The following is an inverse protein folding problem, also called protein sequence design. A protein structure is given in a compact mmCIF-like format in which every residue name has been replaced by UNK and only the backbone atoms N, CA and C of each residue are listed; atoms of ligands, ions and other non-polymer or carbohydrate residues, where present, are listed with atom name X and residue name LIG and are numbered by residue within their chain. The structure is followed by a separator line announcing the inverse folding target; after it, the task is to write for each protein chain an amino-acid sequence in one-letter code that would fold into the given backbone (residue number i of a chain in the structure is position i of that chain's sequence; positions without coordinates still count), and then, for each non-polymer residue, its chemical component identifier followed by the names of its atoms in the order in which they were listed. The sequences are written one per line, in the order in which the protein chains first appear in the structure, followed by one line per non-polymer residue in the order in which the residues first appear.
data_IF_675856972274
#
_entry.id   IF_675856972274
#
_cell.length_a   1.000
_cell.length_b   1.000
_cell.length_c   1.000
_cell.angle_alpha   90.00
_cell.angle_beta   90.00
_cell.angle_gamma   90.00
#
_symmetry.space_group_name_H-M   'P 1'
#
loop_
_entity.id
_entity.type
_entity.pdbx_description
1 polymer ?
#
# COMPACT_ATOMS: atom_id res chain seq x y z
N UNK A 1 -0.07 4.85 34.64
CA UNK A 1 -1.16 4.21 34.66
C UNK A 1 -1.43 3.88 33.73
N UNK A 2 -1.89 2.55 33.33
CA UNK A 2 -1.84 2.10 31.93
C UNK A 2 -3.52 2.39 31.08
N UNK A 3 -3.43 3.59 30.71
CA UNK A 3 -4.48 3.94 29.64
C UNK A 3 -3.87 4.56 28.50
N UNK A 4 -4.65 3.50 27.55
CA UNK A 4 -4.70 3.77 26.13
C UNK A 4 -6.13 4.07 25.30
N UNK A 5 -5.85 5.57 25.31
CA UNK A 5 -7.45 6.28 24.05
C UNK A 5 -6.74 5.80 22.98
N UNK A 6 -7.38 5.45 22.21
CA UNK A 6 -7.19 4.82 20.55
C UNK A 6 -7.27 7.26 19.56
N UNK A 7 -8.06 7.87 20.01
CA UNK A 7 -8.40 9.05 19.30
C UNK A 7 -6.76 10.19 20.02
N UNK A 8 -6.79 10.12 21.32
CA UNK A 8 -5.73 10.59 21.91
C UNK A 8 -4.00 10.17 21.96
N UNK A 9 -4.23 9.11 21.71
CA UNK A 9 -2.59 8.07 21.29
C UNK A 9 -3.01 7.37 20.42
N UNK A 10 -3.36 7.39 19.42
CA UNK A 10 -3.24 5.95 18.31
C UNK A 10 -1.80 5.70 18.00
N UNK A 11 -1.03 5.95 18.41
CA UNK A 11 0.45 4.98 18.57
C UNK A 11 0.69 4.38 19.61
N UNK A 12 -0.64 4.60 20.47
CA UNK A 12 -0.26 3.30 21.56
C UNK A 12 -1.41 2.09 21.23
N UNK A 13 -2.23 2.28 20.36
CA UNK A 13 -3.19 1.56 19.79
C UNK A 13 -2.52 0.36 18.99
N UNK A 14 -1.49 1.03 18.01
CA UNK A 14 -0.97 0.84 16.89
C UNK A 14 0.26 -0.44 17.92
N UNK A 15 0.81 0.54 18.93
CA UNK A 15 1.85 -0.90 19.72
C UNK A 15 1.29 -1.48 20.49
N UNK A 16 -0.20 -1.82 20.83
CA UNK A 16 -0.70 -2.43 21.40
C UNK A 16 -0.98 -3.94 20.37
N UNK A 17 -1.44 -3.62 19.50
CA UNK A 17 -1.98 -4.47 18.58
C UNK A 17 -1.00 -5.20 17.66
N UNK A 18 0.03 -4.26 17.22
CA UNK A 18 2.08 -5.00 17.36
C UNK A 18 2.46 -5.96 18.57
N UNK A 19 1.67 -5.76 19.35
CA UNK A 19 2.11 -6.49 20.86
C UNK A 19 2.93 -5.95 21.17
N UNK A 20 3.77 -4.39 21.00
CA UNK A 20 5.22 -4.33 21.50
C UNK A 20 4.84 -3.78 22.89
N UNK A 21 3.56 -3.23 23.44
CA UNK A 21 3.32 -2.82 24.76
C UNK A 21 3.26 -3.88 25.83
N UNK A 22 3.49 -3.84 27.05
CA UNK A 22 3.72 -4.68 28.22
C UNK A 22 4.94 -5.72 28.01
N UNK A 23 6.31 -5.32 27.73
CA UNK A 23 7.09 -6.29 27.24
C UNK A 23 7.91 -5.94 28.28
N UNK A 24 9.23 -6.96 28.79
CA UNK A 24 10.64 -6.90 29.43
C UNK A 24 11.22 -7.24 28.47
N UNK A 25 12.60 -6.85 28.42
CA UNK A 25 13.82 -7.55 27.38
C UNK A 25 14.40 -8.01 28.28
N UNK A 26 14.60 -9.02 28.72
CA UNK A 26 16.14 -9.65 29.82
C UNK A 26 17.20 -8.84 29.70
N UNK A 27 17.93 -8.08 30.04
CA UNK A 27 19.58 -7.75 29.61
C UNK A 27 20.78 -8.65 29.60
N UNK A 28 20.31 -9.52 30.04
CA UNK A 28 21.19 -10.89 29.80
C UNK A 28 20.70 -11.98 28.28
N UNK A 29 20.54 -11.83 28.52
CA UNK A 29 19.91 -12.89 27.13
C UNK A 29 19.42 -12.29 26.09
N UNK A 30 18.41 -11.03 26.49
CA UNK A 30 17.69 -10.54 25.34
C UNK A 30 16.46 -10.97 25.18
N UNK A 31 15.48 -12.47 25.75
CA UNK A 31 14.75 -12.87 26.11
C UNK A 31 13.58 -11.62 26.53
N UNK A 32 12.44 -11.56 25.59
CA UNK A 32 11.61 -10.97 25.53
C UNK A 32 10.61 -11.56 26.53
N UNK A 33 9.85 -11.04 27.42
CA UNK A 33 8.85 -11.53 28.19
C UNK A 33 7.55 -10.02 28.20
N UNK A 34 6.49 -10.92 27.98
CA UNK A 34 5.45 -10.10 28.51
C UNK A 34 4.87 -9.96 29.95
N UNK A 35 4.46 -8.53 29.90
CA UNK A 35 4.24 -8.11 31.57
C UNK A 35 2.87 -8.52 31.11
N UNK A 36 1.64 -9.35 32.49
CA UNK A 36 0.69 -9.18 32.23
C UNK A 36 0.06 -8.23 33.85
N UNK A 37 -0.15 -6.87 33.08
CA UNK A 37 -0.57 -5.87 33.91
C UNK A 37 -2.05 -5.49 33.05
N UNK A 38 -2.89 -4.88 34.37
CA UNK A 38 -4.37 -4.40 34.07
C UNK A 38 -4.29 -3.15 33.06
N UNK A 39 -5.20 -2.93 31.95
CA UNK A 39 -4.60 -1.67 31.26
C UNK A 39 -6.63 -1.35 30.85
N UNK A 40 -6.40 -0.40 30.87
CA UNK A 40 -7.92 0.62 30.36
C UNK A 40 -7.84 1.06 28.57
N UNK A 41 -8.31 0.34 27.58
CA UNK A 41 -8.35 0.79 26.30
C UNK A 41 -10.17 1.44 26.13
N UNK A 42 -9.90 2.76 25.41
CA UNK A 42 -10.89 3.18 25.13
C UNK A 42 -10.75 3.93 23.52
N UNK A 43 -11.83 3.83 23.22
CA UNK A 43 -12.17 4.36 21.48
C UNK A 43 -13.80 5.03 21.49
N UNK A 44 -13.59 6.22 21.41
CA UNK A 44 -14.62 7.27 21.43
C UNK A 44 -15.25 6.78 19.83
N UNK A 45 -14.55 6.50 19.31
CA UNK A 45 -15.38 6.64 17.79
C UNK A 45 -16.13 5.59 17.52
N UNK A 46 -15.55 4.61 18.38
CA UNK A 46 -16.14 3.08 18.05
C UNK A 46 -17.41 2.54 19.48
N UNK A 47 -17.19 3.73 20.01
CA UNK A 47 -18.08 3.63 21.57
C UNK A 47 -17.63 2.54 22.44
N UNK A 48 -16.52 2.41 22.36
CA UNK A 48 -16.06 1.14 23.15
C UNK A 48 -15.04 1.28 23.83
N UNK A 49 -15.42 0.44 25.48
CA UNK A 49 -14.20 0.86 26.78
C UNK A 49 -13.91 -0.57 27.00
N UNK A 50 -12.91 -1.29 27.12
CA UNK A 50 -12.10 -2.49 27.17
C UNK A 50 -11.30 -2.25 28.36
N UNK A 51 -11.65 -3.20 29.32
CA UNK A 51 -10.69 -2.96 30.58
C UNK A 51 -10.19 -4.65 30.67
N UNK A 52 -8.75 -4.76 30.85
CA UNK A 52 -8.04 -5.97 30.71
C UNK A 52 -7.69 -6.14 32.41
N UNK A 53 -8.30 -7.17 32.77
CA UNK A 53 -8.04 -7.77 34.03
C UNK A 53 -7.18 -9.18 34.24
N UNK A 54 -5.99 -9.31 33.74
CA UNK A 54 -5.21 -10.44 33.66
C UNK A 54 -5.50 -11.50 34.92
N UNK A 55 -5.82 -12.87 34.48
CA UNK A 55 -5.87 -13.67 35.67
C UNK A 55 -4.89 -14.19 36.37
N UNK A 56 -3.42 -13.72 36.05
CA UNK A 56 -2.27 -14.37 36.38
C UNK A 56 -2.38 -13.88 37.71
N UNK A 57 -3.12 -12.32 37.79
CA UNK A 57 -3.04 -11.73 39.33
C UNK A 57 -3.86 -12.34 40.45
N UNK A 58 -4.25 -13.24 40.27
CA UNK A 58 -5.04 -14.08 41.09
C UNK A 58 -6.04 -13.09 42.25
N UNK A 59 -6.33 -11.93 41.62
CA UNK A 59 -7.40 -11.31 42.09
C UNK A 59 -8.90 -12.03 42.64
N UNK A 60 -9.59 -11.55 43.61
CA UNK A 60 -10.82 -11.94 44.44
C UNK A 60 -11.68 -10.86 43.49
N UNK A 61 -12.95 -11.09 43.04
CA UNK A 61 -14.03 -10.88 42.20
C UNK A 61 -14.10 -9.15 43.26
N UNK A 62 -14.20 -9.03 44.18
CA UNK A 62 -14.11 -7.62 45.41
C UNK A 62 -13.21 -6.74 44.52
N UNK A 63 -11.87 -7.21 44.80
CA UNK A 63 -10.96 -6.87 44.03
C UNK A 63 -10.82 -6.25 42.71
N UNK A 64 -11.46 -7.13 41.96
CA UNK A 64 -11.65 -7.14 40.50
C UNK A 64 -12.38 -5.94 40.48
N UNK A 65 -14.04 -5.73 41.02
CA UNK A 65 -14.32 -4.72 40.97
C UNK A 65 -13.90 -3.58 41.28
N UNK A 66 -13.44 -3.09 42.06
CA UNK A 66 -12.52 -1.87 42.83
C UNK A 66 -11.33 -1.65 41.44
N UNK A 67 -10.75 -2.78 40.97
CA UNK A 67 -9.56 -2.13 40.13
C UNK A 67 -10.38 -1.65 38.42
N UNK A 68 -11.33 -2.16 37.90
CA UNK A 68 -11.91 -2.21 36.98
C UNK A 68 -12.44 -0.46 37.28
N UNK A 69 -13.22 -0.25 38.72
CA UNK A 69 -13.41 1.02 38.70
C UNK A 69 -13.04 2.41 39.23
N UNK A 70 -11.62 1.89 39.33
CA UNK A 70 -10.36 2.91 39.60
C UNK A 70 -10.22 3.24 37.62
N UNK A 71 -10.20 2.50 36.85
CA UNK A 71 -9.31 2.36 35.73
C UNK A 71 -10.16 3.13 34.80
N UNK A 72 -11.41 2.87 35.00
CA UNK A 72 -12.74 3.74 34.25
C UNK A 72 -12.79 4.92 34.50
N UNK A 73 -12.84 5.13 36.12
CA UNK A 73 -12.81 6.41 36.43
C UNK A 73 -11.60 7.66 36.24
N UNK A 74 -9.90 6.82 35.94
CA UNK A 74 -9.11 6.92 35.16
C UNK A 74 -9.23 7.92 34.03
N UNK A 75 -9.86 6.99 32.99
CA UNK A 75 -10.15 7.29 31.55
C UNK A 75 -11.30 8.71 31.68
N UNK A 76 -12.47 7.97 32.47
CA UNK A 76 -13.63 9.35 32.42
C UNK A 76 -12.87 10.72 32.96
N UNK A 77 -12.11 10.74 34.09
CA UNK A 77 -11.65 11.54 34.83
C UNK A 77 -11.16 12.63 33.33
N UNK A 78 -10.13 12.50 32.50
CA UNK A 78 -9.73 12.94 31.47
C UNK A 78 -10.88 12.91 29.79
N UNK A 79 -11.69 12.46 29.83
CA UNK A 79 -12.62 12.65 28.58
C UNK A 79 -13.82 13.57 28.99
N UNK A 80 -14.12 14.63 28.02
CA UNK A 80 -14.39 15.81 28.13
C UNK A 80 -16.33 15.47 28.77
N UNK A 81 -17.29 15.84 29.49
CA UNK A 81 -18.40 15.58 29.82
C UNK A 81 -19.37 14.94 28.84
N UNK A 82 -18.74 15.64 27.50
CA UNK A 82 -19.94 15.87 26.33
C UNK A 82 -19.45 14.69 25.75
N UNK A 83 -18.23 13.70 25.81
CA UNK A 83 -17.79 12.98 25.36
C UNK A 83 -18.27 11.39 26.21
N UNK A 84 -18.75 11.71 27.57
CA UNK A 84 -18.33 10.51 28.48
C UNK A 84 -20.12 10.48 27.94
N UNK A 85 -20.02 9.31 26.42
CA UNK A 85 -21.68 8.13 26.50
C UNK A 85 -22.30 7.20 27.14
N UNK A 86 -23.08 6.78 27.27
CA UNK A 86 -23.51 5.61 27.95
C UNK A 86 -22.09 4.62 27.93
N UNK A 87 -21.39 4.46 26.99
CA UNK A 87 -20.99 2.76 27.23
C UNK A 87 -19.93 3.28 28.21
N UNK A 88 -19.54 3.64 28.82
CA UNK A 88 -18.90 4.29 30.18
C UNK A 88 -19.16 3.56 31.20
N UNK A 89 -20.59 3.63 31.05
CA UNK A 89 -21.55 2.84 32.62
C UNK A 89 -21.56 1.47 32.13
N UNK A 90 -20.74 0.89 31.04
CA UNK A 90 -20.46 -0.85 30.92
C UNK A 90 -19.59 -1.15 30.49
N UNK A 91 -18.42 -1.07 30.90
CA UNK A 91 -17.08 -1.60 30.85
C UNK A 91 -17.13 -3.30 30.21
N UNK A 92 -16.54 -3.36 29.23
CA UNK A 92 -16.42 -4.55 29.03
C UNK A 92 -15.06 -5.24 29.62
N UNK A 93 -15.27 -6.15 30.32
CA UNK A 93 -13.72 -6.57 31.16
C UNK A 93 -13.64 -8.02 30.47
N UNK A 94 -11.73 -7.56 29.97
CA UNK A 94 -11.23 -8.89 29.39
C UNK A 94 -10.49 -9.69 30.08
N UNK A 95 -10.20 -10.97 30.01
CA UNK A 95 -9.05 -11.62 30.84
C UNK A 95 -7.82 -11.70 30.12
N UNK A 96 -7.85 -11.76 29.24
CA UNK A 96 -6.04 -12.09 28.23
C UNK A 96 -5.92 -10.90 27.63
N UNK A 97 -4.84 -10.94 27.17
CA UNK A 97 -4.40 -10.05 26.07
C UNK A 97 -4.79 -10.19 24.63
N UNK A 98 -4.91 -11.62 24.56
CA UNK A 98 -5.25 -11.76 23.34
C UNK A 98 -7.12 -11.54 22.66
N UNK A 99 -7.53 -12.01 23.66
CA UNK A 99 -8.94 -11.24 23.90
C UNK A 99 -9.61 -9.49 23.85
N UNK A 100 -8.65 -9.09 24.54
CA UNK A 100 -8.17 -7.70 24.33
C UNK A 100 -8.60 -7.12 22.81
N UNK A 101 -7.12 -7.59 22.39
CA UNK A 101 -7.01 -7.51 20.51
C UNK A 101 -7.59 -7.53 19.91
N UNK A 102 -8.41 -9.22 19.86
CA UNK A 102 -9.42 -9.64 19.10
C UNK A 102 -10.80 -8.27 19.11
N UNK A 103 -11.06 -7.69 20.19
CA UNK A 103 -12.32 -6.66 20.47
C UNK A 103 -12.18 -5.65 19.75
N UNK A 104 -10.70 -5.52 20.04
CA UNK A 104 -10.09 -3.91 19.36
C UNK A 104 -10.32 -4.62 17.82
N UNK A 105 -9.83 -5.78 17.28
CA UNK A 105 -10.23 -5.57 15.63
C UNK A 105 -11.08 -5.74 14.94
N UNK A 106 -12.13 -6.71 16.02
CA UNK A 106 -13.28 -6.43 15.74
C UNK A 106 -14.08 -5.18 15.67
N UNK A 107 -14.10 -4.38 16.68
CA UNK A 107 -14.18 -2.84 16.74
C UNK A 107 -13.98 -1.87 15.34
N UNK A 108 -12.99 -2.54 15.06
CA UNK A 108 -12.47 -2.20 13.41
C UNK A 108 -12.67 -2.84 12.79
N UNK A 109 -13.69 -3.68 12.31
CA UNK A 109 -14.30 -4.71 11.75
C UNK A 109 -13.49 -5.68 10.82
N UNK A 110 -12.54 -6.25 11.87
CA UNK A 110 -11.42 -7.56 11.67
C UNK A 110 -11.93 -8.19 12.10
N UNK A 111 -12.28 -9.31 11.80
CA UNK A 111 -12.81 -10.61 12.05
C UNK A 111 -12.10 -12.09 13.07
N UNK A 112 -12.30 -12.70 13.55
CA UNK A 112 -11.37 -13.63 13.80
C UNK A 112 -10.84 -14.64 12.57
N UNK A 113 -11.93 -14.36 11.82
CA UNK A 113 -12.13 -15.54 10.62
C UNK A 113 -10.95 -14.65 9.85
N UNK A 114 -10.94 -13.46 9.64
CA UNK A 114 -10.06 -12.87 8.69
C UNK A 114 -8.50 -12.90 9.00
N UNK A 115 -8.14 -12.80 10.57
CA UNK A 115 -6.89 -13.24 11.50
C UNK A 115 -6.65 -14.59 11.03
N UNK A 116 -7.52 -15.60 10.80
CA UNK A 116 -7.34 -16.84 10.76
C UNK A 116 -6.98 -16.95 9.44
N UNK A 117 -7.58 -16.90 8.52
CA UNK A 117 -7.21 -16.32 7.00
C UNK A 117 -6.06 -15.92 6.80
N UNK A 118 -5.32 -14.80 7.21
CA UNK A 118 -3.99 -13.85 7.47
C UNK A 118 -2.98 -15.18 7.94
N UNK A 119 -2.98 -15.48 8.92
CA UNK A 119 -2.53 -16.71 9.56
C UNK A 119 -2.51 -17.84 8.35
N UNK A 120 -3.46 -18.57 8.09
CA UNK A 120 -2.93 -19.63 6.89
C UNK A 120 -2.48 -19.03 5.70
N UNK A 121 -2.57 -17.95 4.96
CA UNK A 121 -1.54 -17.23 4.28
C UNK A 121 -0.02 -17.37 4.51
N UNK A 122 0.31 -16.55 5.88
CA UNK A 122 1.43 -16.46 6.25
C UNK A 122 2.12 -18.16 6.08
N UNK A 123 1.52 -19.05 6.81
CA UNK A 123 1.73 -20.43 6.82
C UNK A 123 2.17 -21.15 5.80
N UNK A 124 1.24 -20.96 4.88
CA UNK A 124 1.62 -21.42 3.30
C UNK A 124 2.85 -20.60 2.94
N UNK A 125 2.54 -19.45 2.95
CA UNK A 125 4.40 -18.89 2.43
C UNK A 125 5.20 -19.83 2.69
N UNK A 126 5.14 -19.70 4.22
CA UNK A 126 6.58 -20.72 4.90
C UNK A 126 6.56 -21.96 4.13
N UNK A 127 5.68 -22.77 4.35
CA UNK A 127 5.63 -23.69 3.05
C UNK A 127 6.16 -23.97 1.79
N UNK A 128 5.54 -23.11 0.86
CA UNK A 128 6.04 -22.69 -0.34
C UNK A 128 7.48 -22.73 -0.35
N UNK A 129 8.11 -21.22 0.62
CA UNK A 129 9.27 -21.07 0.49
C UNK A 129 10.43 -22.08 0.74
N UNK A 130 9.98 -23.08 1.80
CA UNK A 130 10.78 -24.23 2.51
C UNK A 130 11.10 -25.32 0.94
N UNK A 131 10.05 -25.13 0.68
CA UNK A 131 9.66 -25.92 -1.07
C UNK A 131 10.46 -25.78 -2.15
N UNK A 132 10.74 -24.50 -1.98
CA UNK A 132 11.33 -23.69 -3.30
C UNK A 132 12.37 -24.17 -3.80
N UNK A 133 13.47 -25.08 -3.18
CA UNK A 133 14.28 -25.68 -3.56
C UNK A 133 14.23 -27.28 -4.01
N UNK A 134 13.21 -27.81 -4.14
CA UNK A 134 12.22 -28.97 -4.42
C UNK A 134 11.34 -28.90 -5.35
N UNK A 135 11.58 -28.88 -6.42
CA UNK A 135 10.82 -28.56 -7.99
C UNK A 135 9.41 -29.24 -7.87
N UNK A 136 9.73 -30.45 -7.18
CA UNK A 136 8.60 -31.88 -7.51
C UNK A 136 7.57 -31.68 -6.18
N UNK A 137 8.13 -31.39 -5.34
CA UNK A 137 7.18 -31.02 -3.75
C UNK A 137 6.69 -29.60 -3.44
N UNK A 138 7.53 -28.46 -4.32
CA UNK A 138 6.71 -27.08 -4.59
C UNK A 138 5.94 -27.36 -5.51
N UNK A 139 5.61 -28.19 -6.70
CA UNK A 139 4.80 -28.42 -8.01
C UNK A 139 3.12 -28.97 -6.99
N UNK A 140 4.03 -30.07 -6.26
CA UNK A 140 2.53 -30.78 -5.71
C UNK A 140 1.50 -29.63 -4.64
N UNK A 141 2.67 -28.68 -3.92
CA UNK A 141 2.03 -27.69 -2.71
C UNK A 141 1.24 -26.60 -3.62
N UNK A 142 1.64 -26.49 -4.97
CA UNK A 142 0.85 -25.27 -5.29
C UNK A 142 0.02 -26.06 -5.97
N UNK A 143 -0.37 -27.40 -6.93
CA UNK A 143 -1.03 -27.69 -6.93
C UNK A 143 -2.50 -27.82 -6.14
N UNK A 144 -2.08 -28.61 -4.57
CA UNK A 144 -2.78 -28.39 -3.70
C UNK A 144 -3.80 -27.24 -3.11
N UNK A 145 -2.85 -26.21 -3.43
CA UNK A 145 -3.64 -25.23 -2.60
C UNK A 145 -3.80 -24.41 -3.54
N UNK A 146 -3.63 -24.36 -4.96
CA UNK A 146 -4.18 -23.25 -6.09
C UNK A 146 -5.02 -22.68 -5.37
N UNK A 147 -6.58 -22.60 -5.05
CA UNK A 147 -7.29 -22.07 -4.41
C UNK A 147 -7.19 -21.04 -3.26
N UNK A 148 -6.23 -21.13 -3.12
CA UNK A 148 -5.05 -20.13 -1.94
C UNK A 148 -4.69 -19.17 -2.29
N UNK A 149 -4.08 -19.46 -3.31
CA UNK A 149 -3.25 -18.25 -4.02
C UNK A 149 -3.99 -17.63 -4.93
N UNK A 150 -4.71 -17.04 -3.98
CA UNK A 150 -5.42 -15.63 -4.73
C UNK A 150 -4.64 -14.27 -4.87
N UNK A 151 -5.70 -13.45 -4.73
CA UNK A 151 -5.03 -12.10 -5.11
C UNK A 151 -4.40 -11.51 -3.28
N UNK A 152 -5.00 -11.90 -2.15
CA UNK A 152 -4.85 -11.32 -0.90
C UNK A 152 -3.35 -12.50 -0.12
N UNK A 153 -3.43 -13.73 -1.00
CA UNK A 153 -2.06 -14.52 -1.20
C UNK A 153 -0.33 -13.14 -1.42
N UNK A 154 -0.87 -13.07 -3.05
CA UNK A 154 -0.34 -12.65 -3.44
C UNK A 154 -0.23 -10.94 -3.26
N UNK A 155 -1.04 -10.45 -2.37
CA UNK A 155 -0.73 -8.36 -2.17
C UNK A 155 0.29 -9.20 -0.56
N UNK A 156 -0.25 -9.78 0.59
CA UNK A 156 0.62 -10.84 0.99
C UNK A 156 1.94 -10.75 1.12
N UNK A 157 2.23 -11.51 0.08
CA UNK A 157 3.30 -11.56 -0.55
C UNK A 157 4.31 -10.33 -1.08
N UNK A 158 3.66 -9.28 -1.48
CA UNK A 158 4.00 -8.04 -2.13
C UNK A 158 4.54 -7.30 -0.61
N UNK A 159 3.25 -7.16 0.14
CA UNK A 159 3.69 -6.38 1.40
C UNK A 159 5.23 -7.09 1.98
N UNK A 160 5.71 -8.08 2.43
CA UNK A 160 6.75 -8.80 2.86
C UNK A 160 7.93 -8.47 1.77
N UNK A 161 7.97 -8.32 0.78
CA UNK A 161 8.98 -8.37 -0.55
C UNK A 161 9.17 -6.43 -0.35
N UNK A 162 7.85 -5.33 0.08
CA UNK A 162 8.23 -4.01 0.68
C UNK A 162 9.56 -4.12 1.51
N UNK A 163 8.76 -4.73 3.05
CA UNK A 163 9.41 -4.92 3.95
C UNK A 163 11.22 -5.47 4.11
N UNK A 164 11.39 -6.53 3.34
CA UNK A 164 12.59 -6.83 3.37
C UNK A 164 13.66 -6.15 2.66
N UNK A 165 12.74 -4.99 1.08
CA UNK A 165 13.38 -4.33 0.94
C UNK A 165 14.08 -2.96 1.02
N UNK A 166 13.21 -2.43 2.55
CA UNK A 166 13.21 -1.58 3.32
C UNK A 166 14.12 -1.46 3.99
N UNK A 167 14.22 -2.77 4.83
CA UNK A 167 14.88 -3.20 6.35
C UNK A 167 16.59 -3.87 5.12
N UNK A 168 16.87 -3.91 3.85
CA UNK A 168 18.32 -3.60 3.18
C UNK A 168 18.57 -5.71 3.20
N UNK A 169 16.75 -6.52 3.50
CA UNK A 169 17.32 -7.91 3.41
C UNK A 169 17.11 -8.56 1.74
N UNK A 170 18.33 -8.49 1.24
CA UNK A 170 18.34 -8.53 -0.40
C UNK A 170 18.03 -9.95 -0.74
N UNK A 171 18.48 -11.04 0.04
CA UNK A 171 18.89 -12.15 0.11
C UNK A 171 17.00 -12.94 -0.01
N UNK A 172 16.26 -12.31 1.24
CA UNK A 172 14.94 -12.87 1.42
C UNK A 172 14.36 -12.29 0.34
N UNK A 173 14.49 -11.21 0.11
CA UNK A 173 13.55 -10.23 -1.14
C UNK A 173 13.81 -11.29 -2.52
N UNK A 174 14.69 -11.63 -2.68
CA UNK A 174 15.26 -12.12 -3.53
C UNK A 174 14.89 -13.89 -3.64
N UNK A 175 14.51 -14.30 -2.89
CA UNK A 175 13.95 -15.83 -2.76
C UNK A 175 12.39 -15.60 -2.83
N UNK A 176 11.90 -14.77 -2.15
CA UNK A 176 10.20 -14.63 -2.29
C UNK A 176 9.90 -13.82 -3.83
N UNK A 177 10.82 -13.17 -4.02
CA UNK A 177 10.27 -12.64 -5.87
C UNK A 177 10.58 -14.05 -6.86
N UNK A 178 11.40 -14.93 -6.39
CA UNK A 178 11.79 -15.79 -7.42
C UNK A 178 10.32 -16.83 -6.99
N UNK A 179 10.04 -16.85 -5.61
CA UNK A 179 9.12 -17.74 -5.78
C UNK A 179 7.97 -17.22 -6.32
N UNK A 180 8.01 -15.86 -6.16
CA UNK A 180 6.55 -14.85 -6.52
C UNK A 180 6.23 -15.14 -8.55
N UNK A 181 7.28 -15.16 -9.14
CA UNK A 181 7.85 -15.08 -10.40
C UNK A 181 7.18 -16.91 -10.58
N UNK A 182 7.50 -18.04 -9.87
CA UNK A 182 7.17 -19.56 -10.18
C UNK A 182 5.81 -19.90 -10.18
N UNK A 183 5.27 -19.00 -9.09
CA UNK A 183 3.39 -19.14 -8.49
C UNK A 183 3.13 -18.96 -10.40
N UNK A 184 3.41 -18.03 -10.22
CA UNK A 184 2.45 -16.94 -11.53
C UNK A 184 2.74 -17.77 -12.88
N UNK A 185 3.79 -18.25 -13.28
CA UNK A 185 3.84 -19.72 -14.06
C UNK A 185 2.78 -20.49 -14.05
N UNK A 186 1.96 -20.83 -13.50
CA UNK A 186 0.94 -21.63 -12.97
C UNK A 186 -0.33 -20.71 -13.75
N UNK A 187 -0.46 -21.15 -14.90
CA UNK A 187 -1.97 -20.95 -15.34
C UNK A 187 -3.25 -19.98 -14.74
N UNK A 188 -3.29 -21.47 -14.05
CA UNK A 188 -4.52 -21.42 -13.10
C UNK A 188 -4.60 -19.96 -12.13
N UNK A 189 -3.27 -20.01 -11.48
CA UNK A 189 -2.99 -19.24 -10.14
C UNK A 189 -2.74 -17.70 -11.03
N UNK A 190 -2.40 -17.53 -12.21
CA UNK A 190 -2.19 -16.43 -12.67
C UNK A 190 -3.68 -16.43 -13.28
N UNK A 191 -4.93 -17.18 -13.47
CA UNK A 191 -6.01 -16.88 -14.20
C UNK A 191 -6.99 -15.89 -12.96
N UNK A 192 -6.29 -16.10 -11.51
CA UNK A 192 -7.47 -15.50 -10.26
C UNK A 192 -6.42 -14.54 -9.75
N UNK A 193 -5.61 -13.61 -10.62
CA UNK A 193 -5.49 -12.69 -10.17
C UNK A 193 -5.59 -11.14 -11.13
N UNK A 194 -5.47 -10.03 -10.47
CA UNK A 194 -6.27 -8.99 -11.21
C UNK A 194 -4.78 -9.25 -12.89
N UNK A 195 -5.16 -8.75 -13.69
CA UNK A 195 -4.52 -8.36 -15.03
C UNK A 195 -5.17 -7.29 -15.67
N UNK A 196 -4.35 -6.44 -16.36
CA UNK A 196 -4.62 -5.82 -17.39
C UNK A 196 -5.00 -6.35 -18.53
N UNK A 197 -6.13 -6.49 -18.92
CA UNK A 197 -6.93 -6.74 -20.19
C UNK A 197 -6.33 -6.21 -21.35
N UNK A 198 -6.06 -7.17 -22.36
CA UNK A 198 -6.00 -6.85 -23.76
C UNK A 198 -6.97 -5.72 -24.34
N UNK A 199 -6.59 -4.83 -25.28
CA UNK A 199 -7.29 -3.89 -25.39
C UNK A 199 -8.38 -4.27 -26.36
N UNK A 200 -8.36 -5.81 -26.95
CA UNK A 200 -9.06 -5.87 -28.28
C UNK A 200 -9.87 -7.11 -27.43
N UNK A 201 -10.21 -7.40 -26.28
CA UNK A 201 -10.64 -8.68 -25.14
C UNK A 201 -12.20 -8.71 -26.20
N UNK A 202 -12.61 -9.27 -26.01
CA UNK A 202 -13.98 -10.21 -26.45
C UNK A 202 -14.92 -9.65 -24.88
N UNK A 203 -16.80 -9.62 -24.97
CA UNK A 203 -16.99 -9.25 -23.83
C UNK A 203 -17.10 -10.67 -23.15
N UNK A 204 -17.08 -11.90 -24.12
CA UNK A 204 -17.21 -13.18 -23.43
C UNK A 204 -15.94 -13.80 -22.82
N UNK A 205 -14.21 -13.32 -23.13
CA UNK A 205 -13.27 -13.44 -22.50
C UNK A 205 -13.08 -12.39 -21.54
N UNK A 206 -13.86 -11.42 -21.42
CA UNK A 206 -14.01 -10.65 -20.00
C UNK A 206 -14.62 -10.70 -19.37
N UNK A 207 -16.09 -11.93 -19.39
CA UNK A 207 -17.03 -12.11 -18.10
C UNK A 207 -15.80 -13.60 -18.09
N UNK A 208 -15.67 -14.14 -18.65
CA UNK A 208 -15.01 -15.05 -18.13
C UNK A 208 -13.86 -14.88 -17.26
N UNK A 209 -13.15 -14.28 -17.29
CA UNK A 209 -11.75 -13.49 -16.58
C UNK A 209 -12.62 -12.84 -15.22
N UNK A 210 -13.64 -12.19 -15.27
CA UNK A 210 -13.83 -11.73 -14.43
C UNK A 210 -15.03 -12.64 -13.66
N UNK A 211 -15.43 -13.33 -13.78
CA UNK A 211 -16.38 -14.65 -13.28
C UNK A 211 -15.26 -15.66 -12.45
N UNK A 212 -13.79 -15.62 -12.96
CA UNK A 212 -13.06 -16.19 -12.03
C UNK A 212 -12.27 -15.69 -10.71
N UNK A 213 -13.26 -14.13 -10.50
CA UNK A 213 -12.75 -13.60 -9.36
C UNK A 213 -13.95 -12.82 -9.02
N UNK A 214 -14.89 -13.39 -9.38
CA UNK A 214 -16.24 -12.91 -8.45
C UNK A 214 -16.55 -13.25 -7.13
N UNK A 215 -15.92 -14.46 -6.65
CA UNK A 215 -15.73 -14.63 -5.50
C UNK A 215 -14.68 -13.85 -4.46
N UNK A 216 -14.10 -13.50 -4.89
CA UNK A 216 -12.91 -12.38 -3.98
C UNK A 216 -12.88 -10.89 -4.94
N UNK A 217 -14.00 -10.06 -3.81
CA UNK A 217 -14.28 -8.82 -3.83
C UNK A 217 -12.61 -8.07 -4.20
N UNK A 218 -11.84 -7.88 -3.39
CA UNK A 218 -10.38 -7.24 -3.55
C UNK A 218 -9.64 -7.80 -4.99
N UNK A 219 -9.98 -9.04 -5.09
CA UNK A 219 -9.14 -9.23 -6.61
C UNK A 219 -10.31 -8.29 -7.66
N UNK A 220 -11.33 -8.43 -7.57
CA UNK A 220 -12.43 -7.71 -8.58
C UNK A 220 -12.07 -5.83 -8.47
N UNK A 221 -12.23 -5.52 -7.50
CA UNK A 221 -11.88 -4.38 -6.94
C UNK A 221 -10.79 -3.65 -7.99
N UNK A 222 -9.68 -4.32 -7.50
CA UNK A 222 -8.61 -4.43 -8.55
C UNK A 222 -8.50 -4.72 -10.09
N UNK A 223 -8.96 -5.47 -10.53
CA UNK A 223 -9.38 -5.59 -11.88
C UNK A 223 -10.52 -4.46 -12.33
N UNK A 224 -11.50 -3.98 -11.74
CA UNK A 224 -12.14 -2.86 -11.77
C UNK A 224 -11.08 -1.64 -12.02
N UNK A 225 -10.19 -1.23 -10.99
CA UNK A 225 -9.28 -0.37 -11.58
C UNK A 225 -8.09 -0.15 -12.40
N UNK A 226 -7.85 -1.35 -12.58
CA UNK A 226 -6.80 -1.47 -13.76
C UNK A 226 -7.05 -1.45 -14.94
N UNK A 227 -8.70 -1.82 -15.48
CA UNK A 227 -9.02 -1.97 -16.61
C UNK A 227 -10.75 -0.58 -16.64
N UNK A 228 -10.44 0.11 -15.84
CA UNK A 228 -11.42 1.24 -16.01
C UNK A 228 -11.55 1.75 -17.23
N UNK A 229 -10.68 1.84 -17.92
CA UNK A 229 -11.50 2.64 -19.22
C UNK A 229 -12.26 1.58 -19.93
N UNK A 230 -11.79 0.79 -19.78
CA UNK A 230 -13.01 -0.44 -20.56
C UNK A 230 -14.49 -0.78 -20.09
N UNK A 231 -14.36 -0.20 -18.71
CA UNK A 231 -15.82 -0.40 -17.97
C UNK A 231 -16.86 0.57 -17.95
N UNK A 232 -16.70 1.09 -19.49
CA UNK A 232 -18.14 1.95 -19.73
C UNK A 232 -19.30 1.32 -19.91
N UNK A 233 -20.49 2.45 -20.49
CA UNK A 233 -21.59 2.44 -20.95
C UNK A 233 -22.33 0.91 -22.05
N UNK A 234 -20.94 0.77 -22.95
CA UNK A 234 -21.05 -0.59 -23.71
C UNK A 234 -20.76 -1.50 -23.36
N UNK A 235 -19.96 -1.78 -22.40
CA UNK A 235 -19.72 -2.79 -21.64
C UNK A 235 -20.94 -3.46 -21.02
N UNK A 236 -21.39 -2.79 -19.88
CA UNK A 236 -22.16 -2.77 -19.08
C UNK A 236 -23.78 -3.59 -19.73
N UNK A 237 -23.88 -2.66 -20.85
CA UNK A 237 -24.69 -3.16 -21.53
C UNK A 237 -24.98 -4.65 -22.40
N UNK A 238 -23.57 -4.78 -22.61
CA UNK A 238 -23.32 -5.75 -22.94
C UNK A 238 -23.53 -7.30 -22.07
N UNK A 239 -22.98 -7.28 -21.24
CA UNK A 239 -23.18 -7.48 -19.71
C UNK A 239 -24.89 -8.48 -19.53
N UNK A 240 -25.99 -6.61 -19.25
CA UNK A 240 -27.08 -7.11 -19.47
C UNK A 240 -27.72 -7.93 -20.35
N UNK A 241 -27.08 -7.98 -21.83
CA UNK A 241 -27.34 -8.66 -22.43
C UNK A 241 -27.05 -10.40 -22.39
N UNK A 242 -25.96 -10.44 -22.25
CA UNK A 242 -25.49 -11.75 -21.68
C UNK A 242 -26.21 -11.87 -20.21
N UNK A 243 -26.69 -11.86 -19.47
CA UNK A 243 -27.71 -11.68 -18.47
C UNK A 243 -28.87 -12.26 -19.05
N UNK A 244 -29.22 -12.06 -19.67
CA UNK A 244 -30.79 -12.32 -19.80
C UNK A 244 -30.60 -13.12 -21.18
N UNK A 245 -29.76 -13.55 -22.08
CA UNK A 245 -29.69 -14.77 -22.65
C UNK A 245 -29.53 -15.78 -22.17
N UNK A 246 -28.53 -15.78 -21.04
CA UNK A 246 -28.38 -16.97 -20.17
C UNK A 246 -29.88 -17.04 -19.08
N UNK A 247 -30.75 -16.34 -18.71
CA UNK A 247 -32.19 -16.18 -18.62
C UNK A 247 -33.40 -17.03 -19.69
N UNK A 248 -32.99 -15.88 -21.04
CA UNK A 248 -33.89 -16.42 -22.01
C UNK A 248 -33.68 -18.22 -22.23
N UNK A 249 -32.13 -18.61 -21.90
CA UNK A 249 -31.95 -20.43 -22.54
C UNK A 249 -31.93 -20.98 -20.90
N UNK A 250 -32.54 -20.55 -19.93
CA UNK A 250 -32.74 -21.81 -18.50
C UNK A 250 -31.51 -21.99 -17.56
N UNK A 251 -30.71 -20.79 -17.99
CA UNK A 251 -29.37 -20.71 -17.07
C UNK A 251 -29.19 -19.91 -15.86
N UNK A 252 -30.36 -20.13 -14.93
CA UNK A 252 -30.41 -19.18 -13.73
C UNK A 252 -29.69 -18.87 -13.12
N UNK A 253 -28.57 -19.91 -12.57
CA UNK A 253 -27.09 -20.06 -11.74
C UNK A 253 -26.19 -18.79 -13.01
N UNK A 254 -26.16 -19.19 -13.84
CA UNK A 254 -25.37 -18.07 -14.51
C UNK A 254 -25.85 -16.73 -14.68
N UNK A 255 -26.99 -16.69 -15.25
CA UNK A 255 -27.61 -15.40 -14.63
C UNK A 255 -27.61 -14.94 -13.73
N UNK A 256 -27.60 -15.08 -12.60
CA UNK A 256 -27.47 -14.78 -11.14
C UNK A 256 -26.38 -14.41 -10.38
N UNK A 257 -25.31 -15.48 -11.79
CA UNK A 257 -23.64 -15.10 -10.93
C UNK A 257 -23.58 -13.41 -11.84
N UNK A 258 -23.89 -13.51 -13.02
CA UNK A 258 -23.37 -12.16 -13.62
C UNK A 258 -24.35 -11.04 -12.78
N UNK A 259 -25.57 -11.36 -12.24
CA UNK A 259 -25.99 -10.29 -12.52
C UNK A 259 -25.32 -9.67 -10.83
N UNK A 260 -24.69 -10.61 -9.96
CA UNK A 260 -23.94 -10.36 -8.87
C UNK A 260 -22.70 -9.50 -8.80
N UNK A 261 -22.03 -10.49 -10.37
CA UNK A 261 -21.18 -9.11 -10.60
C UNK A 261 -20.99 -8.26 -11.48
N UNK A 262 -22.42 -8.08 -12.14
CA UNK A 262 -22.51 -6.81 -12.15
C UNK A 262 -22.79 -5.53 -11.24
N UNK A 263 -23.41 -6.05 -10.14
CA UNK A 263 -23.30 -5.17 -8.95
C UNK A 263 -21.83 -4.83 -8.15
N UNK A 264 -21.44 -5.54 -8.03
CA UNK A 264 -20.06 -6.02 -7.46
C UNK A 264 -18.94 -4.83 -8.31
N UNK A 265 -18.82 -5.08 -9.35
CA UNK A 265 -18.20 -4.27 -10.56
C UNK A 265 -18.55 -3.38 -10.46
N UNK A 266 -19.77 -2.35 -10.51
CA UNK A 266 -20.28 -1.30 -10.52
C UNK A 266 -20.10 -0.41 -9.09
N UNK A 267 -20.20 -1.47 -7.68
CA UNK A 267 -19.98 -0.69 -6.28
C UNK A 267 -18.83 -0.63 -6.34
N UNK A 268 -17.49 -1.26 -7.04
CA UNK A 268 -16.01 -1.11 -7.07
C UNK A 268 -15.58 0.23 -8.08
N UNK A 269 -16.37 0.32 -9.00
CA UNK A 269 -16.02 1.60 -9.50
C UNK A 269 -16.70 2.69 -8.97
N UNK A 270 -17.29 2.44 -8.16
CA UNK A 270 -18.00 3.81 -7.94
C UNK A 270 -17.73 4.28 -6.38
N UNK A 271 -17.04 3.15 -5.90
CA UNK A 271 -16.26 3.33 -4.45
C UNK A 271 -14.80 4.19 -4.67
N UNK A 272 -14.04 3.78 -5.93
CA UNK A 272 -12.65 4.05 -7.23
C UNK A 272 -12.96 5.59 -6.75
N UNK A 273 -14.03 6.09 -8.23
CA UNK A 273 -14.41 6.96 -8.53
C UNK A 273 -14.54 8.51 -7.24
N UNK A 274 -15.52 7.85 -6.20
CA UNK A 274 -15.73 8.49 -4.91
C UNK A 274 -14.39 8.84 -4.53
N UNK A 275 -13.58 8.07 -4.39
CA UNK A 275 -12.31 8.16 -3.63
C UNK A 275 -11.02 9.00 -4.34
N UNK A 276 -11.22 8.88 -5.76
CA UNK A 276 -10.37 9.86 -6.04
C UNK A 276 -11.03 11.09 -6.42
N UNK A 277 -12.65 11.52 -6.03
CA UNK A 277 -12.93 12.46 -6.36
C UNK A 277 -12.55 13.56 -4.72
N UNK A 278 -12.90 12.31 -3.52
CA UNK A 278 -11.95 12.83 -2.43
C UNK A 278 -11.05 13.53 -2.14
N UNK A 279 -9.88 12.95 -3.09
CA UNK A 279 -8.58 13.01 -3.05
C UNK A 279 -8.05 13.97 -4.31
N UNK A 280 -8.59 14.45 -4.97
CA UNK A 280 -8.32 15.31 -5.67
C UNK A 280 -9.41 17.10 -5.04
N UNK A 281 -10.78 16.84 -4.30
CA UNK A 281 -11.39 18.22 -3.31
C UNK A 281 -9.77 18.24 -2.61
N UNK A 282 -9.08 17.54 -2.00
CA UNK A 282 -8.10 17.63 -0.78
C UNK A 282 -7.14 18.13 -1.35
N UNK A 283 -6.39 17.58 -2.86
CA UNK A 283 -5.25 18.41 -3.35
C UNK A 283 -5.96 20.20 -3.97
N UNK A 284 -6.76 20.39 -4.11
CA UNK A 284 -7.61 21.38 -4.56
C UNK A 284 -7.93 22.10 -3.50
N UNK A 285 -8.08 21.68 -1.88
CA UNK A 285 -7.85 22.47 -0.77
C UNK A 285 -6.57 22.81 -0.05
N UNK A 286 -5.62 22.15 -0.62
CA UNK A 286 -4.37 22.18 -0.28
C UNK A 286 -3.74 23.17 -1.01
N UNK A 287 -4.35 23.47 -2.64
CA UNK A 287 -3.89 24.49 -3.45
C UNK A 287 -4.22 25.35 -3.23
N UNK A 288 -5.15 25.75 -2.69
CA UNK A 288 -6.14 27.35 -2.22
C UNK A 288 -4.89 27.53 -0.90
N UNK A 289 -4.73 26.66 0.11
CA UNK A 289 -3.97 27.31 1.38
C UNK A 289 -2.50 27.60 1.06
N UNK A 290 -2.16 26.70 0.20
CA UNK A 290 -0.73 27.12 -0.39
C UNK A 290 -0.71 28.59 -1.23
N UNK A 291 -1.73 28.68 -2.32
CA UNK A 291 -1.58 29.84 -2.64
C UNK A 291 -2.39 31.23 -1.68
N UNK A 292 -2.92 30.75 -0.39
CA UNK A 292 -3.59 31.63 0.71
C UNK A 292 -2.31 32.07 1.66
N UNK A 293 -0.85 31.69 1.40
CA UNK A 293 0.19 31.38 2.65
C UNK A 293 0.93 32.70 1.99
N UNK A 294 1.18 33.51 3.50
CA UNK A 294 1.58 34.88 3.33
C UNK A 294 3.39 34.01 2.75
N UNK A 295 4.01 32.84 3.08
CA UNK A 295 5.04 32.69 2.54
C UNK A 295 4.66 30.88 1.96
N UNK A 296 4.48 31.23 0.67
CA UNK A 296 4.26 29.94 -0.14
C UNK A 296 4.86 29.11 -0.07
N UNK A 297 6.43 29.34 -0.49
CA UNK A 297 7.62 28.21 -0.70
C UNK A 297 7.66 27.88 0.72
N UNK A 298 7.66 27.92 1.94
CA UNK A 298 7.54 27.39 3.55
C UNK A 298 6.77 26.21 3.85
N UNK A 299 5.09 26.89 3.03
CA UNK A 299 4.08 26.13 2.60
C UNK A 299 4.38 25.15 1.70
N UNK A 300 4.85 25.09 1.12
CA UNK A 300 5.00 24.12 -0.07
C UNK A 300 6.15 23.31 0.34
N UNK A 301 7.23 23.48 1.21
CA UNK A 301 8.30 22.16 1.73
C UNK A 301 7.41 21.85 2.98
N UNK A 302 6.28 22.12 3.54
CA UNK A 302 5.57 21.62 4.63
C UNK A 302 4.61 20.83 4.09
N UNK A 303 4.70 20.47 2.88
CA UNK A 303 3.61 19.70 2.32
C UNK A 303 4.28 18.83 1.53
N UNK A 304 5.63 18.86 1.00
CA UNK A 304 6.25 18.53 -0.32
C UNK A 304 5.96 16.71 0.17
N UNK A 305 5.65 16.18 1.24
CA UNK A 305 5.74 15.08 1.06
C UNK A 305 4.04 14.59 0.85
N UNK A 306 3.26 15.50 0.68
CA UNK A 306 1.84 15.02 0.20
C UNK A 306 1.40 15.51 -1.26
N UNK A 307 2.62 16.00 -1.98
CA UNK A 307 2.82 16.40 -3.45
C UNK A 307 2.97 15.09 -4.28
N UNK A 308 2.25 14.01 -4.91
CA UNK A 308 1.95 12.75 -5.36
C UNK A 308 1.69 13.34 -7.18
N UNK A 309 1.29 12.55 -7.74
CA UNK A 309 1.03 12.26 -9.41
C UNK A 309 -0.26 13.53 -9.39
N UNK A 310 -1.29 12.63 -8.76
CA UNK A 310 -2.53 13.54 -8.28
C UNK A 310 -2.48 14.67 -8.17
N UNK A 311 -1.37 15.53 -7.33
CA UNK A 311 -1.52 16.39 -7.03
C UNK A 311 -0.75 17.54 -7.59
N UNK A 312 -0.23 17.15 -8.44
CA UNK A 312 0.09 17.54 -9.63
C UNK A 312 -0.36 17.85 -10.96
N UNK A 313 -1.34 17.27 -11.14
CA UNK A 313 -2.18 16.97 -12.50
C UNK A 313 -3.92 17.81 -12.05
N UNK A 314 -3.86 17.59 -10.60
CA UNK A 314 -4.93 18.63 -10.11
C UNK A 314 -4.28 20.36 -10.24
N UNK A 315 -3.21 20.48 -10.30
CA UNK A 315 -2.67 21.58 -10.02
C UNK A 315 -2.11 22.38 -11.62
N UNK A 316 -2.11 21.45 -12.72
CA UNK A 316 -1.94 21.58 -13.65
C UNK A 316 -3.33 22.15 -14.58
N UNK A 317 -4.35 21.29 -13.95
CA UNK A 317 -5.99 21.27 -14.47
C UNK A 317 -6.18 22.87 -14.40
N UNK A 318 -5.78 23.14 -12.90
CA UNK A 318 -6.42 24.34 -12.48
C UNK A 318 -5.50 25.68 -13.41
N UNK A 319 -4.22 25.33 -13.24
CA UNK A 319 -3.57 26.45 -13.98
C UNK A 319 -4.26 26.62 -15.68
N UNK A 320 -5.20 26.07 -16.26
CA UNK A 320 -5.25 25.54 -17.08
C UNK A 320 -7.15 26.17 -17.21
N UNK A 321 -7.24 25.90 -16.23
CA UNK A 321 -8.91 26.32 -16.20
C UNK A 321 -9.05 28.11 -15.79
N UNK A 322 -7.74 28.47 -14.96
CA UNK A 322 -7.84 30.10 -14.37
C UNK A 322 -7.36 30.58 -16.19
N UNK A 323 -6.87 30.01 -16.63
CA UNK A 323 -6.19 30.48 -18.23
C UNK A 323 -7.40 30.19 -18.93
N UNK A 324 -8.72 29.82 -18.98
CA UNK A 324 -9.58 29.37 -19.58
C UNK A 324 -10.47 30.39 -19.28
N UNK A 325 -10.90 30.83 -18.18
CA UNK A 325 -11.76 31.62 -17.56
C UNK A 325 -11.22 33.17 -17.78
N UNK A 326 -10.11 33.45 -18.33
CA UNK A 326 -9.19 34.63 -18.42
C UNK A 326 -9.15 35.10 -17.13
N UNK A 327 -8.60 34.57 -16.11
CA UNK A 327 -8.00 35.01 -14.52
C UNK A 327 -6.49 34.75 -14.66
N UNK A 328 -5.91 35.86 -15.40
CA UNK A 328 -4.31 36.22 -16.17
C UNK A 328 -3.32 36.14 -14.38
N UNK A 329 -3.90 36.46 -13.91
CA UNK A 329 -2.94 36.68 -12.01
C UNK A 329 -3.58 35.33 -11.73
N UNK A 330 -4.45 34.39 -11.18
CA UNK A 330 -4.75 33.17 -10.86
C UNK A 330 -3.54 32.35 -11.62
N UNK A 331 -3.75 32.56 -12.67
CA UNK A 331 -3.32 31.41 -13.44
C UNK A 331 -1.47 31.65 -13.54
N UNK A 332 -1.10 32.96 -13.35
CA UNK A 332 0.12 32.97 -13.29
C UNK A 332 0.81 32.51 -11.83
N UNK A 333 0.13 32.75 -10.79
CA UNK A 333 0.49 32.04 -9.21
C UNK A 333 0.19 31.12 -9.07
N UNK A 334 -0.76 30.16 -9.97
CA UNK A 334 -0.88 28.40 -9.68
C UNK A 334 0.46 28.22 -10.51
N UNK A 335 1.36 29.04 -11.48
CA UNK A 335 2.12 28.37 -12.25
C UNK A 335 3.47 28.56 -11.11
N UNK A 336 3.71 29.43 -10.70
CA UNK A 336 4.67 29.80 -9.66
C UNK A 336 4.84 28.85 -8.57
N UNK A 337 3.83 28.30 -8.08
CA UNK A 337 3.40 27.27 -7.82
C UNK A 337 4.22 25.96 -7.96
N UNK A 338 3.66 25.49 -9.02
CA UNK A 338 4.04 24.36 -9.84
C UNK A 338 5.76 24.59 -10.01
N UNK A 339 6.24 25.52 -10.51
CA UNK A 339 7.69 25.61 -10.79
C UNK A 339 8.34 25.32 -9.66
N UNK A 340 7.78 25.96 -8.58
CA UNK A 340 8.60 26.29 -7.04
C UNK A 340 8.28 24.64 -6.58
N UNK A 341 7.31 23.74 -6.62
CA UNK A 341 7.69 22.52 -6.45
C UNK A 341 8.16 21.85 -7.28
N UNK A 342 8.29 21.30 -8.28
CA UNK A 342 9.33 21.02 -8.87
C UNK A 342 10.87 21.39 -8.38
N UNK A 343 11.28 22.34 -8.43
CA UNK A 343 12.47 23.05 -7.51
C UNK A 343 12.70 21.96 -6.91
N UNK A 344 11.38 22.59 -5.56
CA UNK A 344 12.22 21.68 -4.31
C UNK A 344 12.47 19.87 -4.19
N UNK A 345 11.17 19.45 -5.46
CA UNK A 345 11.19 18.07 -5.71
C UNK A 345 13.09 17.67 -6.18
N UNK A 346 13.10 18.19 -7.23
CA UNK A 346 14.39 18.14 -8.11
C UNK A 346 15.74 18.75 -6.98
N UNK A 347 15.69 19.55 -5.92
CA UNK A 347 16.50 19.80 -4.85
C UNK A 347 16.62 18.68 -3.74
N UNK A 348 15.47 17.86 -3.71
CA UNK A 348 15.27 16.39 -2.64
C UNK A 348 15.87 15.29 -3.64
N UNK A 349 16.16 15.17 -4.89
CA UNK A 349 16.46 14.05 -5.27
C UNK A 349 17.58 13.81 -4.79
N UNK A 350 18.09 12.38 -4.86
CA UNK A 350 19.28 11.57 -4.69
C UNK A 350 20.18 12.03 -6.13
N UNK A 351 21.83 12.81 -5.73
CA UNK A 351 23.00 12.78 -6.11
C UNK A 351 23.23 11.90 -7.44
N UNK A 352 22.78 10.69 -7.67
CA UNK A 352 22.60 9.56 -8.08
C UNK A 352 21.39 9.59 -9.10
N UNK A 353 20.50 9.97 -8.69
CA UNK A 353 19.40 9.83 -9.75
C UNK A 353 19.26 11.42 -10.08
N UNK A 354 19.73 12.62 -9.79
CA UNK A 354 20.05 13.14 -10.92
C UNK A 354 21.25 13.52 -11.48
N UNK A 355 22.10 12.72 -11.63
CA UNK A 355 22.90 12.29 -12.54
C UNK A 355 21.94 11.59 -13.37
N UNK A 356 21.27 10.15 -13.30
CA UNK A 356 20.49 9.50 -14.43
C UNK A 356 19.83 10.58 -14.98
N UNK A 357 18.87 11.27 -14.12
CA UNK A 357 17.81 12.28 -15.35
C UNK A 357 19.05 13.05 -16.16
N UNK A 358 20.04 13.62 -15.95
CA UNK A 358 20.87 15.09 -16.43
C UNK A 358 20.99 13.87 -17.68
N UNK A 359 21.84 12.44 -17.64
CA UNK A 359 22.32 11.90 -19.04
C UNK A 359 21.23 11.61 -19.55
N UNK A 360 19.82 11.31 -19.40
CA UNK A 360 18.70 10.62 -20.11
C UNK A 360 18.13 11.98 -20.78
N UNK A 361 18.88 13.07 -20.35
CA UNK A 361 18.32 14.31 -21.10
C UNK A 361 19.12 14.74 -22.19
N UNK A 362 20.22 14.27 -22.26
CA UNK A 362 21.25 14.81 -23.10
C UNK A 362 21.26 13.39 -24.24
N UNK A 363 21.18 13.94 -24.99
CA UNK A 363 21.26 13.44 -26.82
C UNK A 363 22.41 12.83 -27.25
N UNK A 364 23.54 13.18 -27.18
CA UNK A 364 24.67 12.56 -27.30
C UNK A 364 26.07 12.09 -26.35
N UNK A 365 26.69 10.99 -27.03
CA UNK A 365 27.63 10.17 -26.10
C UNK A 365 28.28 11.59 -25.54
N UNK A 366 28.87 12.47 -26.36
CA UNK A 366 30.06 13.12 -25.84
C UNK A 366 29.49 14.48 -24.79
N UNK A 367 28.38 14.53 -24.72
CA UNK A 367 28.20 15.71 -23.61
C UNK A 367 28.04 14.90 -22.64
N UNK A 368 27.04 13.16 -22.64
CA UNK A 368 27.14 12.73 -21.30
C UNK A 368 28.46 12.31 -20.55
N UNK A 369 29.82 11.76 -21.43
CA UNK A 369 30.80 11.69 -21.18
C UNK A 369 31.60 13.10 -20.37
N UNK A 370 31.31 14.13 -20.44
CA UNK A 370 31.26 15.36 -20.11
C UNK A 370 31.08 15.48 -19.35
N UNK A 371 29.51 15.35 -18.79
CA UNK A 371 28.72 15.24 -17.49
C UNK A 371 29.09 13.64 -16.48
N UNK A 372 29.50 12.86 -17.04
CA UNK A 372 30.45 11.87 -16.39
C UNK A 372 31.61 12.23 -15.53
N UNK A 373 32.43 12.97 -16.27
CA UNK A 373 33.67 13.27 -16.03
C UNK A 373 33.45 14.40 -14.88
N UNK A 374 33.05 15.24 -14.79
CA UNK A 374 32.24 16.06 -14.02
C UNK A 374 31.95 15.42 -12.69
N UNK A 375 30.95 14.27 -12.67
CA UNK A 375 30.50 13.37 -11.92
C UNK A 375 31.23 12.61 -11.10
N UNK A 376 32.15 12.24 -11.36
CA UNK A 376 33.30 11.23 -11.05
C UNK A 376 33.44 10.34 -9.66
N UNK A 377 32.94 11.50 -8.79
CA UNK A 377 32.34 11.10 -7.26
C UNK A 377 31.16 10.67 -6.90
N UNK A 378 30.49 10.30 -8.05
CA UNK A 378 29.05 9.32 -8.05
C UNK A 378 29.10 8.02 -8.49
N UNK A 379 30.08 7.91 -9.87
CA UNK A 379 30.52 7.05 -10.24
C UNK A 379 30.93 5.78 -9.78
N UNK A 380 29.78 5.41 -8.68
CA UNK A 380 30.21 3.54 -7.50
C UNK A 380 29.09 2.51 -8.29
N UNK A 381 29.24 1.64 -7.31
CA UNK A 381 27.96 0.17 -7.36
C UNK A 381 26.97 0.62 -7.34
N UNK A 382 26.01 2.06 -6.39
CA UNK A 382 25.01 1.88 -5.71
C UNK A 382 24.50 2.56 -7.11
N UNK A 383 25.11 3.68 -8.14
CA UNK A 383 24.91 4.09 -9.19
C UNK A 383 24.42 3.69 -10.53
N UNK A 384 25.26 2.45 -10.56
CA UNK A 384 25.48 1.12 -11.43
C UNK A 384 24.11 0.46 -11.36
N UNK A 385 23.89 -0.13 -9.88
CA UNK A 385 22.54 -0.79 -9.44
C UNK A 385 21.45 0.09 -9.74
N UNK A 386 21.40 1.49 -9.01
CA UNK A 386 20.10 2.16 -9.80
C UNK A 386 19.74 2.12 -10.95
N UNK A 387 20.95 2.60 -12.07
CA UNK A 387 20.66 2.16 -13.48
C UNK A 387 20.29 0.87 -13.73
N UNK A 388 21.01 0.05 -13.32
CA UNK A 388 20.17 -1.43 -13.56
C UNK A 388 18.76 -1.89 -13.45
N UNK A 389 18.36 -1.12 -11.93
CA UNK A 389 16.75 -0.97 -11.65
C UNK A 389 16.06 -0.72 -12.63
N UNK A 390 16.64 0.89 -13.03
CA UNK A 390 15.98 1.41 -13.95
C UNK A 390 15.24 0.87 -15.27
N UNK A 391 16.97 0.13 -15.67
CA UNK A 391 16.32 -0.13 -16.63
C UNK A 391 15.70 -1.34 -17.20
N UNK A 392 15.66 -2.74 -16.13
CA UNK A 392 14.93 -3.37 -15.57
C UNK A 392 13.17 -3.44 -15.86
N UNK A 393 13.28 -1.81 -14.83
CA UNK A 393 11.91 -1.30 -14.93
C UNK A 393 11.33 -0.89 -16.21
N UNK A 394 11.81 0.10 -16.69
CA UNK A 394 11.74 0.08 -18.42
C UNK A 394 11.37 -0.86 -19.35
N UNK A 395 12.03 -1.50 -19.29
CA UNK A 395 12.20 -3.41 -19.55
C UNK A 395 10.34 -4.34 -19.35
N UNK A 396 10.39 -4.04 -18.31
CA UNK A 396 8.88 -4.50 -17.28
C UNK A 396 8.08 -3.90 -17.86
N UNK A 397 7.88 -2.48 -18.12
CA UNK A 397 7.11 -2.07 -18.84
C UNK A 397 6.44 -1.67 -20.00
N UNK A 398 7.60 -2.36 -20.79
CA UNK A 398 7.17 -2.25 -21.94
C UNK A 398 7.76 -1.36 -23.25
N UNK A 399 8.65 -0.08 -22.50
CA UNK A 399 9.36 0.51 -23.19
C UNK A 399 11.00 0.45 -23.88
N UNK A 400 11.16 -0.42 -24.75
CA UNK A 400 12.35 -0.90 -24.89
C UNK A 400 13.10 0.05 -25.38
N UNK A 401 12.93 0.90 -25.68
CA UNK A 401 13.81 2.11 -26.55
C UNK A 401 14.39 2.70 -24.97
N UNK A 402 13.76 2.72 -24.01
CA UNK A 402 14.00 3.29 -23.03
C UNK A 402 15.10 2.65 -22.36
N UNK A 403 14.89 1.23 -22.06
CA UNK A 403 15.48 0.22 -21.28
C UNK A 403 17.20 0.52 -22.08
N UNK A 404 17.03 0.52 -23.69
CA UNK A 404 17.93 0.61 -24.74
C UNK A 404 19.23 1.16 -24.09
N UNK A 405 18.11 2.71 -24.23
CA UNK A 405 19.07 3.91 -23.69
C UNK A 405 19.73 3.83 -22.41
N UNK A 406 18.46 2.82 -21.34
CA UNK A 406 19.40 2.82 -20.12
C UNK A 406 20.88 2.15 -20.48
N UNK A 407 20.51 0.94 -20.96
CA UNK A 407 22.10 0.05 -21.20
C UNK A 407 22.99 0.53 -21.85
N UNK A 408 22.53 1.94 -22.59
CA UNK A 408 23.78 3.02 -23.23
C UNK A 408 24.63 3.62 -22.06
N UNK A 409 23.73 4.32 -21.89
CA UNK A 409 24.00 5.21 -20.38
C UNK A 409 24.68 4.23 -19.07
N UNK A 410 24.41 2.90 -18.73
CA UNK A 410 24.76 1.73 -18.42
C UNK A 410 26.90 1.90 -18.71
N UNK A 411 26.49 1.62 -19.81
CA UNK A 411 28.05 1.43 -20.67
C UNK A 411 28.81 1.85 -20.31
N UNK A 412 28.56 3.80 -20.66
CA UNK A 412 29.05 5.02 -20.38
C UNK A 412 29.91 5.06 -18.71
N UNK A 413 28.64 5.00 -17.86
CA UNK A 413 29.33 4.66 -16.52
C UNK A 413 29.82 4.11 -16.26
N UNK A 414 30.08 3.12 -16.75
CA UNK A 414 31.23 2.31 -16.25
C UNK A 414 32.56 1.79 -17.30
N UNK A 415 32.51 2.90 -18.09
CA UNK A 415 33.66 2.57 -19.06
C UNK A 415 34.22 4.60 -17.94
N UNK A 416 33.45 5.66 -17.52
CA UNK A 416 34.03 6.41 -16.91
C UNK A 416 34.69 6.26 -15.49
N UNK A 417 33.76 4.70 -15.27
CA UNK A 417 34.74 4.85 -13.74
C UNK A 417 35.68 4.03 -13.54
N UNK A 418 35.83 2.89 -14.96
CA UNK A 418 36.98 2.53 -15.21
C UNK A 418 38.34 3.34 -15.19
N UNK A 419 38.01 4.52 -15.62
CA UNK A 419 39.06 5.48 -16.17
C UNK A 419 39.51 6.02 -15.12
N UNK A 420 38.45 6.29 -14.07
CA UNK A 420 38.76 7.48 -13.21
C UNK A 420 39.31 6.99 -11.77
N UNK A 421 39.42 5.20 -11.81
CA UNK A 421 39.82 4.66 -10.89
C UNK A 421 41.71 4.51 -11.06
N UNK A 422 42.20 4.64 -12.39
CA UNK A 422 43.59 5.28 -12.26
C UNK A 422 43.85 6.37 -11.69
N UNK A 423 44.09 6.69 -10.61
CA UNK A 423 44.33 7.46 -10.00
C UNK A 423 46.25 7.36 -10.27
N UNK A 424 46.84 8.43 -11.06
CA UNK A 424 48.72 8.02 -11.05
C UNK A 424 48.96 8.20 -9.38
N UNK A 425 49.83 7.13 -9.03
CA UNK A 425 50.98 7.44 -7.77
C UNK A 425 51.91 8.23 -8.17
N UNK A 426 51.43 9.42 -7.62
CA UNK A 426 52.92 10.62 -7.19
C UNK A 426 52.55 11.85 -7.26
#
# INVERSE_FOLDING_TARGET
MNVIDARLAPQLKTALLAGYLNRAVCPSCRAVTAISVPLVYHDPDKELLLVLVPTELGLSAQQQERLVGGLVQAIMSQTPPEQRKGYFLRPQTVLTMQRLIELILEADGVTAEMIQAQKRRLTLLDELLRAAGDEARLTALIEEHRGDLDYSFFATMTAILQEAAASGDTQDAAQLEALRERLLQDPEVARRLPAPLPPRITLEEALDRLLALADDEAALAAMAAINRPLFGYTFFRGLTEEMERARNAGDTARADRLATLRARLLEAIDEQDRALQAAQEQDRQLIEEILASPDRQAAIRDHLAEVDTLFLNTLVRAIDEARRQGDIERSARLREVHDTILSLLAEAMPPELKLVNRLLALDTPDERRAVLAESAALLDENLLALVDALQNEFAGQGRPEAARRMAEIRQEIAEAAAVGGEKPSA
#
